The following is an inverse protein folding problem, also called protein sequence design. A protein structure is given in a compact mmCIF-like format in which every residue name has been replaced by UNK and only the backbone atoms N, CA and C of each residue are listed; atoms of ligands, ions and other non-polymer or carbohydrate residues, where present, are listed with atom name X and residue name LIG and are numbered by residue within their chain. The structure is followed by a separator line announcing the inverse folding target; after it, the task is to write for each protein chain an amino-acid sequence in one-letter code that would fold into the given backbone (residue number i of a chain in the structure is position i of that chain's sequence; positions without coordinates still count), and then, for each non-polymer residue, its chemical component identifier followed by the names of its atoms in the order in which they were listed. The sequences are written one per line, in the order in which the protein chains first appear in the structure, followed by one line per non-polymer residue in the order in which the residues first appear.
data_IF_274927692615
#
_entry.id   IF_274927692615
#
_cell.length_a   1.000
_cell.length_b   1.000
_cell.length_c   1.000
_cell.angle_alpha   90.00
_cell.angle_beta   90.00
_cell.angle_gamma   90.00
#
_symmetry.space_group_name_H-M   'P 1'
#
loop_
_entity.id
_entity.type
_entity.pdbx_description
1 polymer ?
#
# COMPACT_ATOMS: atom_id res chain seq x y z
N UNK A 1 27.70 -15.45 0.95
CA UNK A 1 27.08 -14.21 0.44
C UNK A 1 27.23 -14.36 -1.14
N UNK A 2 26.38 -14.98 -1.59
CA UNK A 2 26.96 -14.35 -3.40
C UNK A 2 25.84 -13.70 -3.73
N UNK A 3 26.14 -12.27 -4.18
CA UNK A 3 25.26 -11.53 -5.04
C UNK A 3 24.56 -12.24 -6.35
N UNK A 4 23.84 -12.44 -6.66
CA UNK A 4 22.95 -12.59 -8.08
C UNK A 4 22.98 -11.58 -8.74
N UNK A 5 23.56 -11.74 -9.62
CA UNK A 5 24.03 -10.92 -10.84
C UNK A 5 22.30 -10.35 -11.61
N UNK A 6 21.95 -9.43 -12.02
CA UNK A 6 21.23 -9.19 -12.61
C UNK A 6 20.34 -10.25 -13.79
N UNK A 7 21.07 -11.12 -14.75
CA UNK A 7 20.86 -11.58 -15.36
C UNK A 7 20.30 -13.00 -15.10
N UNK A 8 20.31 -13.57 -14.00
CA UNK A 8 19.78 -14.76 -14.16
C UNK A 8 18.70 -15.17 -12.92
N UNK A 9 18.03 -14.17 -12.79
CA UNK A 9 16.48 -14.54 -11.66
C UNK A 9 15.97 -13.61 -11.72
N UNK A 10 15.00 -12.76 -12.70
CA UNK A 10 13.89 -12.30 -12.39
C UNK A 10 12.72 -13.09 -11.88
N UNK A 11 12.49 -12.50 -10.71
CA UNK A 11 11.57 -12.32 -9.89
C UNK A 11 10.60 -11.87 -9.86
N UNK A 12 9.63 -11.36 -10.90
CA UNK A 12 8.86 -9.67 -11.10
C UNK A 12 8.12 -10.16 -9.07
N UNK A 13 8.22 -9.36 -8.43
CA UNK A 13 7.33 -9.47 -7.30
C UNK A 13 6.71 -7.97 -7.08
N UNK A 14 7.13 -7.05 -7.39
CA UNK A 14 6.85 -5.62 -6.76
C UNK A 14 6.01 -4.69 -7.35
N UNK A 15 5.94 -4.56 -9.41
CA UNK A 15 5.57 -3.26 -9.66
C UNK A 15 4.18 -3.27 -9.68
N UNK A 16 3.68 -4.96 -9.45
CA UNK A 16 2.18 -5.03 -9.55
C UNK A 16 1.55 -4.74 -8.36
N UNK A 17 2.01 -4.71 -7.53
CA UNK A 17 1.39 -4.62 -5.55
C UNK A 17 1.95 -3.02 -5.54
N UNK A 18 3.02 -2.28 -6.10
CA UNK A 18 2.87 -1.09 -5.88
C UNK A 18 1.95 -0.43 -6.67
N UNK A 19 1.53 -0.93 -7.84
CA UNK A 19 0.14 -0.38 -8.41
C UNK A 19 -0.84 -0.26 -7.98
N UNK A 20 -1.02 -1.35 -7.59
CA UNK A 20 -2.23 -1.77 -6.65
C UNK A 20 -2.32 -0.78 -5.45
N UNK A 21 -1.24 -0.64 -4.53
CA UNK A 21 -1.37 0.28 -3.75
C UNK A 21 -1.91 1.96 -4.44
N UNK A 22 -1.02 2.42 -5.07
CA UNK A 22 -1.30 3.99 -5.64
C UNK A 22 -3.00 3.88 -6.12
N UNK A 23 -3.35 3.16 -6.99
CA UNK A 23 -4.74 2.77 -7.38
C UNK A 23 -5.72 3.00 -6.42
N UNK A 24 -5.74 2.49 -4.71
CA UNK A 24 -6.19 2.14 -3.85
C UNK A 24 -6.39 3.73 -3.24
N UNK A 25 -5.43 4.18 -3.38
CA UNK A 25 -5.13 5.76 -2.26
C UNK A 25 -5.69 6.81 -3.25
N UNK A 26 -5.35 6.11 -4.46
CA UNK A 26 -5.88 7.24 -5.67
C UNK A 26 -7.79 7.17 -5.65
N UNK A 27 -7.90 6.11 -5.21
CA UNK A 27 -9.72 5.96 -4.94
C UNK A 27 -9.87 6.83 -4.07
N UNK A 28 -9.05 6.61 -2.90
CA UNK A 28 -9.92 7.64 -1.82
C UNK A 28 -9.71 9.15 -1.79
N UNK A 29 -9.39 9.53 -3.08
CA UNK A 29 -8.86 11.06 -3.35
C UNK A 29 -7.83 11.57 -2.71
N UNK A 30 -6.47 10.67 -2.14
CA UNK A 30 -4.99 11.38 -1.94
C UNK A 30 -4.51 11.79 -3.53
N UNK A 31 -4.00 12.84 -2.82
CA UNK A 31 -2.85 13.43 -4.14
C UNK A 31 -1.47 13.56 -3.70
N UNK A 32 -1.05 13.15 -2.19
CA UNK A 32 0.16 12.97 -1.67
C UNK A 32 0.74 11.78 -1.82
N UNK A 33 1.74 11.16 -2.49
CA UNK A 33 1.89 9.41 -1.85
C UNK A 33 3.65 9.40 -1.83
N UNK A 34 3.66 8.92 -0.48
CA UNK A 34 4.87 8.50 0.26
C UNK A 34 5.19 6.83 -0.32
N UNK A 35 6.77 6.61 -0.32
CA UNK A 35 6.95 5.06 -0.38
C UNK A 35 7.99 5.05 0.73
N UNK A 36 8.16 4.24 1.79
CA UNK A 36 9.10 3.56 2.45
C UNK A 36 9.26 2.48 2.50
N UNK A 37 11.05 2.44 2.08
CA UNK A 37 11.32 0.93 2.00
C UNK A 37 13.06 0.72 1.68
N UNK A 38 13.24 -0.18 1.58
CA UNK A 38 15.15 -0.89 1.80
C UNK A 38 15.84 -0.85 0.21
N UNK A 39 16.67 0.23 0.22
CA UNK A 39 17.33 0.59 -0.59
C UNK A 39 18.18 -0.67 -1.40
N UNK A 40 17.93 -0.84 -2.57
CA UNK A 40 19.18 -2.27 -3.39
C UNK A 40 18.54 -3.78 -3.19
N UNK A 41 17.37 -3.85 -2.63
CA UNK A 41 16.54 -4.84 -2.65
C UNK A 41 15.38 -4.83 -4.11
N UNK A 42 15.49 -6.00 -4.31
CA UNK A 42 15.12 -5.66 -6.04
C UNK A 42 13.24 -5.92 -5.93
N UNK A 43 12.54 -7.03 -4.29
CA UNK A 43 11.14 -6.94 -4.84
C UNK A 43 10.81 -5.33 -4.35
N UNK A 44 11.81 -4.03 -3.18
CA UNK A 44 11.14 -3.57 -2.63
C UNK A 44 11.57 -2.08 -4.15
N UNK A 45 12.56 -2.39 -4.26
CA UNK A 45 12.74 -1.67 -5.71
C UNK A 45 11.68 -1.52 -6.50
N UNK A 46 11.17 -2.68 -7.16
CA UNK A 46 10.33 -2.93 -7.38
C UNK A 46 8.68 -2.42 -6.73
N UNK A 47 8.45 -2.55 -6.20
CA UNK A 47 7.18 -1.84 -5.44
C UNK A 47 7.07 -0.73 -5.38
N UNK A 48 8.17 0.07 -5.25
CA UNK A 48 8.56 1.35 -5.77
C UNK A 48 8.08 2.08 -6.83
N UNK A 49 9.03 1.13 -7.59
CA UNK A 49 8.64 1.83 -9.27
C UNK A 49 7.55 1.75 -9.85
N UNK A 50 7.10 0.44 -9.36
CA UNK A 50 5.23 0.59 -9.95
C UNK A 50 4.34 0.94 -9.10
N UNK A 51 4.92 1.71 -7.73
CA UNK A 51 4.21 2.73 -6.98
C UNK A 51 3.89 4.24 -7.93
N UNK A 52 5.77 4.57 -7.67
CA UNK A 52 5.97 5.79 -8.55
C UNK A 52 5.56 6.13 -10.05
N UNK A 53 5.22 4.99 -10.97
CA UNK A 53 4.87 4.66 -12.48
C UNK A 53 3.33 5.20 -12.44
N UNK A 54 2.57 4.48 -11.41
CA UNK A 54 1.23 4.62 -11.03
C UNK A 54 0.26 6.62 -10.34
N UNK A 55 1.40 6.76 -9.51
CA UNK A 55 1.00 8.12 -9.11
C UNK A 55 1.35 9.07 -10.30
N UNK A 56 2.78 9.19 -10.74
CA UNK A 56 2.51 10.25 -12.03
C UNK A 56 2.01 9.93 -12.52
N UNK A 57 1.07 8.67 -13.21
CA UNK A 57 0.22 8.39 -14.07
C UNK A 57 -1.20 9.24 -13.61
N UNK A 58 -1.42 9.40 -12.67
CA UNK A 58 -2.79 10.15 -11.70
C UNK A 58 -1.87 11.53 -11.38
N UNK A 59 -1.28 12.07 -11.42
CA UNK A 59 -0.63 13.07 -11.77
C UNK A 59 -0.81 13.55 -10.12
N UNK A 60 -0.16 12.55 -9.45
CA UNK A 60 0.17 12.63 -7.74
C UNK A 60 1.04 12.97 -7.58
N UNK A 61 1.62 13.68 -6.52
CA UNK A 61 2.60 14.55 -6.06
C UNK A 61 3.29 12.95 -5.15
N UNK A 62 4.78 12.67 -5.25
CA UNK A 62 5.38 11.70 -5.18
C UNK A 62 7.00 11.88 -4.11
N UNK A 63 6.90 11.00 -2.28
CA UNK A 63 7.95 11.35 -1.89
C UNK A 63 8.57 9.69 -1.51
N UNK A 64 9.69 9.89 -1.55
CA UNK A 64 10.28 8.78 -1.12
C UNK A 64 11.43 8.26 0.04
N UNK A 65 11.44 7.39 0.94
CA UNK A 65 12.44 7.04 1.76
C UNK A 65 13.41 5.61 1.89
N UNK A 66 14.29 5.42 1.41
CA UNK A 66 14.84 4.42 1.32
C UNK A 66 15.94 4.23 1.98
N UNK A 67 16.28 3.03 2.62
CA UNK A 67 17.60 3.16 3.24
C UNK A 67 18.35 1.65 3.39
N UNK A 68 19.49 1.42 3.19
CA UNK A 68 20.04 0.28 3.69
C UNK A 68 20.54 -0.28 5.01
N UNK A 69 20.31 0.82 6.00
CA UNK A 69 20.45 0.33 7.29
C UNK A 69 19.59 0.27 8.12
N UNK A 70 20.03 0.09 9.19
CA UNK A 70 18.86 -0.75 10.53
C UNK A 70 18.01 0.31 10.97
N UNK A 71 16.70 -0.18 11.01
CA UNK A 71 15.79 0.59 11.12
C UNK A 71 16.32 1.67 12.67
N UNK A 72 16.85 0.66 13.55
CA UNK A 72 16.97 1.74 15.13
C UNK A 72 18.10 3.15 14.48
N UNK A 73 19.12 2.92 13.53
CA UNK A 73 19.86 3.75 12.55
C UNK A 73 19.12 4.83 12.24
N UNK A 74 18.12 4.88 11.98
CA UNK A 74 17.19 5.73 10.77
C UNK A 74 15.96 6.29 11.48
N UNK A 75 15.73 5.82 12.48
CA UNK A 75 14.38 6.12 13.50
C UNK A 75 14.26 8.13 13.45
N UNK A 76 15.37 8.18 13.58
CA UNK A 76 15.54 10.12 13.76
C UNK A 76 15.40 10.71 12.28
N UNK A 77 15.98 9.99 11.40
CA UNK A 77 15.80 10.66 10.07
C UNK A 77 14.42 10.37 9.30
N UNK A 78 13.82 9.21 9.74
CA UNK A 78 12.52 8.96 9.52
C UNK A 78 11.50 9.55 10.28
N UNK A 79 11.88 10.00 11.13
CA UNK A 79 10.81 11.10 12.30
C UNK A 79 10.72 12.32 11.42
N UNK A 80 12.16 12.85 11.34
CA UNK A 80 11.81 13.99 10.76
C UNK A 80 11.70 13.81 9.06
N UNK A 81 11.39 13.44 8.17
CA UNK A 81 11.07 12.80 6.90
C UNK A 81 9.54 13.40 6.97
N UNK A 82 9.22 12.36 8.03
CA UNK A 82 7.41 12.03 8.42
C UNK A 82 6.86 13.04 9.11
N UNK A 83 7.50 14.63 9.37
CA UNK A 83 7.04 15.73 9.85
C UNK A 83 7.08 16.44 8.84
N UNK A 84 8.24 16.59 7.85
CA UNK A 84 8.31 17.65 6.77
C UNK A 84 6.91 16.86 5.65
N UNK A 85 6.54 15.78 5.56
CA UNK A 85 5.54 15.33 4.75
C UNK A 85 4.42 16.19 4.31
N UNK A 86 3.85 16.80 3.39
CA UNK A 86 2.31 17.25 3.43
C UNK A 86 1.27 16.13 3.75
N UNK A 87 0.41 16.81 4.53
CA UNK A 87 -0.31 16.10 5.13
C UNK A 87 -2.01 16.25 4.37
N UNK A 88 -3.07 15.97 4.63
CA UNK A 88 -2.87 13.74 4.30
C UNK A 88 -1.82 13.37 3.52
N UNK A 89 -1.34 12.29 3.82
CA UNK A 89 -0.41 11.40 2.73
C UNK A 89 -1.08 10.24 3.17
N UNK A 90 -1.09 9.14 1.80
CA UNK A 90 -1.01 8.02 1.82
C UNK A 90 0.23 7.81 1.43
N UNK A 91 0.94 6.75 2.43
CA UNK A 91 2.11 6.17 3.21
C UNK A 91 2.10 4.65 2.82
N UNK A 92 3.17 3.82 1.68
CA UNK A 92 2.94 2.74 1.18
C UNK A 92 4.52 1.97 1.65
N UNK A 93 4.37 1.11 2.34
CA UNK A 93 5.60 0.44 3.01
C UNK A 93 5.97 -0.59 2.02
N UNK A 94 7.31 -1.15 2.15
CA UNK A 94 7.25 -2.58 1.19
C UNK A 94 7.01 -3.85 2.18
N UNK A 95 7.21 -3.85 3.39
CA UNK A 95 6.19 -4.75 4.01
C UNK A 95 5.39 -4.19 5.11
N UNK A 96 5.14 -5.51 5.78
CA UNK A 96 4.12 -4.60 7.41
C UNK A 96 5.67 -4.61 8.18
N UNK A 97 6.35 -5.28 8.24
CA UNK A 97 7.42 -4.91 9.19
C UNK A 97 7.54 -3.26 9.40
N UNK A 98 8.44 -3.40 8.07
CA UNK A 98 8.63 -1.54 8.09
C UNK A 98 7.35 -0.88 8.34
N UNK A 99 6.12 -0.94 7.88
CA UNK A 99 4.85 -0.56 8.06
C UNK A 99 4.65 -0.55 9.74
N UNK A 100 5.15 -1.12 10.50
CA UNK A 100 4.96 -1.41 12.19
C UNK A 100 6.13 -0.24 12.29
N UNK A 101 7.19 -0.41 11.83
CA UNK A 101 8.20 0.75 12.54
C UNK A 101 7.75 1.99 12.11
N UNK A 102 6.99 2.53 10.96
CA UNK A 102 6.20 3.76 10.67
C UNK A 102 5.43 4.11 11.56
N UNK A 103 4.42 2.54 11.80
CA UNK A 103 3.57 2.90 12.57
C UNK A 103 4.08 3.47 14.61
N UNK A 104 5.10 2.50 14.40
CA UNK A 104 5.86 3.46 15.95
C UNK A 104 6.39 4.54 15.85
N UNK A 105 6.77 4.91 14.83
CA UNK A 105 7.89 6.54 14.85
C UNK A 105 6.24 7.13 14.53
N UNK A 106 5.80 7.33 13.82
CA UNK A 106 4.33 8.31 13.83
C UNK A 106 4.00 8.42 15.33
N UNK A 107 3.62 7.01 16.16
CA UNK A 107 3.42 7.28 17.11
C UNK A 107 4.27 8.15 18.58
N UNK A 108 5.63 7.91 18.26
CA UNK A 108 6.49 8.84 19.34
C UNK A 108 6.38 10.31 18.83
N UNK A 109 5.98 9.88 17.61
CA UNK A 109 6.26 11.70 16.71
C UNK A 109 5.25 12.67 16.96
N UNK A 110 3.99 12.03 17.71
CA UNK A 110 2.49 12.05 17.70
C UNK A 110 2.13 12.89 16.20
N UNK A 111 2.43 11.94 15.09
CA UNK A 111 1.45 12.03 14.12
C UNK A 111 0.26 10.65 13.85
N UNK A 112 -0.51 11.48 13.70
CA UNK A 112 -1.77 10.43 13.55
C UNK A 112 -1.95 9.31 12.34
N UNK A 113 -2.46 8.26 12.51
CA UNK A 113 -2.76 6.99 11.39
C UNK A 113 -4.40 7.07 12.00
N UNK A 114 -5.14 7.00 11.45
CA UNK A 114 -4.94 7.41 9.66
C UNK A 114 -4.92 8.96 9.71
N UNK A 115 -5.23 9.67 10.16
CA UNK A 115 -6.04 10.91 10.02
C UNK A 115 -4.94 11.63 9.11
N UNK A 116 -3.44 11.94 9.45
CA UNK A 116 -2.29 12.42 8.79
C UNK A 116 -1.85 11.73 7.51
N UNK A 117 -1.58 10.78 8.02
CA UNK A 117 -0.92 9.26 7.67
C UNK A 117 -1.79 8.14 7.11
N UNK A 118 -1.68 7.75 6.11
CA UNK A 118 -3.09 6.67 5.76
C UNK A 118 -1.64 5.83 5.71
N UNK A 119 -1.61 4.44 6.07
CA UNK A 119 -0.38 3.54 6.71
C UNK A 119 -0.80 2.30 5.63
N UNK A 120 -0.62 1.86 4.50
CA UNK A 120 -0.51 0.60 3.84
C UNK A 120 0.87 -0.39 4.09
N UNK A 121 0.73 -1.60 4.17
CA UNK A 121 1.94 -3.01 4.12
C UNK A 121 1.82 -3.50 3.27
N UNK A 122 2.26 -5.02 2.69
CA UNK A 122 2.25 -5.74 2.07
C UNK A 122 3.07 -6.79 3.18
N UNK A 123 2.01 -8.26 2.73
CA UNK A 123 2.61 -9.67 2.80
C UNK A 123 0.98 -9.90 3.72
N UNK A 124 0.23 -8.93 4.61
CA UNK A 124 -0.49 -9.46 5.40
C UNK A 124 -0.15 -10.25 6.23
N UNK A 125 0.77 -10.04 6.84
CA UNK A 125 1.15 -11.10 8.48
C UNK A 125 0.21 -10.65 9.20
N UNK A 126 -0.78 -11.69 9.60
CA UNK A 126 -1.94 -11.37 10.48
C UNK A 126 -1.34 -10.66 12.22
N UNK A 127 -0.17 -11.10 12.57
CA UNK A 127 0.64 -10.65 13.62
C UNK A 127 1.19 -9.43 13.62
N UNK A 128 1.68 -9.11 12.71
CA UNK A 128 2.76 -7.70 12.51
C UNK A 128 1.23 -6.98 12.64
N UNK A 129 0.34 -6.76 11.48
CA UNK A 129 -0.62 -6.39 11.18
C UNK A 129 -1.41 -5.87 12.68
N UNK A 130 -1.80 -7.23 13.26
CA UNK A 130 -3.22 -6.68 14.77
C UNK A 130 -1.99 -6.23 16.03
N UNK A 131 -0.48 -6.00 16.17
CA UNK A 131 -0.07 -5.65 17.31
C UNK A 131 -0.11 -4.30 17.01
N UNK A 132 -0.01 -3.94 15.87
CA UNK A 132 -0.02 -2.30 15.66
C UNK A 132 -1.25 -1.57 16.12
N UNK A 133 -0.88 -0.36 16.86
CA UNK A 133 -2.02 0.84 17.06
C UNK A 133 -1.83 1.95 16.16
N UNK A 134 -2.42 2.62 14.96
CA UNK A 134 -3.89 1.31 14.73
C UNK A 134 -3.26 0.05 14.11
N UNK A 135 -4.56 -0.78 14.27
CA UNK A 135 -4.07 -2.06 13.30
C UNK A 135 -3.95 -2.10 11.64
N UNK A 136 -2.60 -2.27 10.53
CA UNK A 136 -1.96 -2.17 9.54
C UNK A 136 -3.21 -2.75 8.73
N UNK A 137 -3.29 -1.94 7.85
CA UNK A 137 -4.26 -3.28 6.58
C UNK A 137 -2.72 -3.20 5.46
N UNK A 138 -2.96 -4.12 5.21
CA UNK A 138 -2.23 -5.03 3.93
C UNK A 138 -2.20 -5.58 2.96
N UNK A 139 -1.77 -5.67 1.98
CA UNK A 139 -1.63 -6.22 0.26
C UNK A 139 -1.51 -7.72 0.58
N UNK A 140 -2.58 -8.29 0.61
CA UNK A 140 -2.07 -9.42 0.44
C UNK A 140 -1.74 -10.42 -1.10
N UNK A 141 -0.37 -11.10 -0.40
CA UNK A 141 0.63 -11.67 -1.98
C UNK A 141 -0.36 -13.10 -1.95
N UNK A 142 0.06 -13.88 -3.92
CA UNK A 142 -0.28 -14.60 -3.57
C UNK A 142 1.08 -15.88 -2.93
N UNK A 143 0.10 -16.99 -2.31
CA UNK A 143 1.35 -17.87 -1.56
C UNK A 143 2.14 -18.96 -2.39
N UNK A 144 3.41 -18.18 -2.60
CA UNK A 144 3.92 -18.88 -4.07
C UNK A 144 4.64 -20.06 -3.42
N UNK A 145 4.63 -20.10 -2.51
CA UNK A 145 5.91 -21.45 -1.43
C UNK A 145 5.13 -22.49 -2.02
N UNK A 146 4.15 -22.97 -2.62
CA UNK A 146 3.86 -24.45 -3.37
C UNK A 146 4.70 -24.05 -4.23
N UNK A 147 4.36 -23.22 -5.70
CA UNK A 147 4.95 -23.10 -6.90
C UNK A 147 6.50 -23.29 -6.82
N UNK A 148 7.12 -22.31 -5.94
CA UNK A 148 8.84 -22.22 -5.60
C UNK A 148 9.39 -23.68 -5.01
N UNK A 149 8.99 -24.19 -4.00
CA UNK A 149 9.37 -25.56 -3.43
C UNK A 149 8.99 -26.79 -4.23
N UNK A 150 8.05 -26.59 -5.82
CA UNK A 150 7.47 -27.43 -7.03
C UNK A 150 9.05 -27.33 -7.42
N UNK A 151 9.37 -26.17 -8.27
CA UNK A 151 10.89 -25.87 -9.07
C UNK A 151 11.71 -25.99 -8.43
N UNK A 152 11.80 -25.86 -6.95
CA UNK A 152 13.22 -26.19 -6.80
C UNK A 152 13.35 -27.52 -6.66
N UNK A 153 12.10 -28.12 -6.10
CA UNK A 153 11.92 -30.20 -6.43
C UNK A 153 12.58 -30.42 -7.69
N UNK A 154 12.01 -30.02 -8.90
CA UNK A 154 12.42 -30.28 -10.15
C UNK A 154 13.65 -30.08 -10.67
N UNK A 155 14.35 -28.92 -10.10
CA UNK A 155 16.01 -28.33 -10.06
C UNK A 155 16.76 -29.67 -9.49
N UNK A 156 16.56 -29.72 -8.22
CA UNK A 156 17.18 -31.39 -7.70
C UNK A 156 17.40 -32.15 -8.31
N UNK A 157 16.13 -33.05 -8.84
CA UNK A 157 15.66 -33.96 -9.40
C UNK A 157 16.58 -33.94 -11.20
N UNK A 158 17.21 -32.65 -11.92
CA UNK A 158 17.49 -32.72 -13.02
C UNK A 158 16.43 -32.33 -13.90
N UNK A 159 15.12 -32.35 -13.93
CA UNK A 159 14.42 -32.55 -14.52
C UNK A 159 13.80 -31.16 -15.61
N UNK A 160 14.23 -30.33 -14.82
CA UNK A 160 14.78 -28.73 -15.90
C UNK A 160 15.61 -28.13 -15.60
N UNK A 161 16.63 -27.88 -16.58
CA UNK A 161 17.90 -26.75 -16.73
C UNK A 161 17.12 -25.71 -17.56
N UNK A 162 17.33 -24.46 -16.38
CA UNK A 162 16.80 -23.47 -17.19
C UNK A 162 16.52 -22.61 -15.76
N UNK A 163 16.12 -20.86 -16.18
CA UNK A 163 15.89 -20.11 -15.50
C UNK A 163 14.67 -19.73 -15.36
N UNK A 164 14.00 -19.35 -14.18
CA UNK A 164 12.74 -19.64 -13.94
C UNK A 164 12.23 -18.37 -13.61
N UNK A 165 11.17 -18.08 -14.05
CA UNK A 165 10.81 -16.57 -13.68
C UNK A 165 9.42 -16.89 -13.01
N UNK A 166 9.43 -16.80 -11.57
CA UNK A 166 8.35 -16.98 -10.61
C UNK A 166 7.61 -15.50 -9.84
N UNK A 167 6.60 -15.05 -11.23
CA UNK A 167 5.88 -14.08 -10.39
C UNK A 167 4.59 -13.78 -9.33
N UNK A 168 4.91 -13.31 -8.24
CA UNK A 168 3.71 -13.10 -6.81
C UNK A 168 2.94 -12.38 -7.06
N UNK A 169 1.67 -12.39 -7.71
CA UNK A 169 0.78 -10.95 -7.69
C UNK A 169 0.10 -10.81 -6.31
N UNK A 170 -0.11 -9.46 -6.25
CA UNK A 170 -1.09 -8.69 -4.94
C UNK A 170 -2.57 -9.51 -5.66
N UNK A 171 -3.14 -10.45 -4.65
CA UNK A 171 -4.58 -10.70 -4.49
C UNK A 171 -5.41 -9.65 -4.35
N UNK A 172 -5.77 -9.20 -3.15
CA UNK A 172 -6.33 -8.11 -2.42
C UNK A 172 -5.58 -7.39 -1.36
N UNK A 173 -6.25 -6.20 -0.86
CA UNK A 173 -5.97 -5.42 0.13
C UNK A 173 -7.18 -6.01 1.42
N UNK A 174 -6.46 -6.47 2.37
CA UNK A 174 -7.30 -6.50 3.83
C UNK A 174 -7.01 -5.26 4.48
N UNK A 175 -8.47 -4.41 4.67
CA UNK A 175 -8.65 -3.24 5.37
C UNK A 175 -8.61 -3.28 6.80
N UNK A 176 -7.70 -2.47 7.38
CA UNK A 176 -7.96 -2.48 8.78
C UNK A 176 -7.76 -0.58 9.23
N UNK A 177 -7.85 -0.37 9.75
CA UNK A 177 -7.78 1.05 10.69
C UNK A 177 -7.17 2.24 9.90
N UNK A 178 -5.40 1.59 9.52
CA UNK A 178 -4.48 2.89 8.93
C UNK A 178 -4.82 3.34 8.22
N UNK A 179 -5.63 2.78 7.15
CA UNK A 179 -6.31 3.33 5.95
C UNK A 179 -7.59 3.30 6.06
N UNK A 180 -8.66 3.83 7.11
CA UNK A 180 -9.75 4.28 7.07
C UNK A 180 -10.47 5.30 6.62
N UNK A 181 -9.23 6.09 6.47
CA UNK A 181 -9.37 7.21 6.34
C UNK A 181 -10.01 7.96 4.44
N UNK A 182 -10.55 8.55 4.09
CA UNK A 182 -10.88 9.27 2.54
C UNK A 182 -10.64 10.32 2.86
N UNK A 183 -9.70 11.27 1.93
CA UNK A 183 -9.24 12.57 1.93
C UNK A 183 -10.38 12.92 0.85
N UNK A 184 -11.36 12.79 1.04
CA UNK A 184 -12.45 13.59 1.30
C UNK A 184 -12.89 15.04 1.81
N UNK A 185 -13.24 15.78 1.26
CA UNK A 185 -12.97 17.26 2.10
C UNK A 185 -14.77 18.06 2.48
N UNK A 186 -15.46 17.43 1.33
CA UNK A 186 -16.80 17.45 1.45
C UNK A 186 -17.47 16.12 2.03
N UNK A 187 -18.03 16.73 3.66
CA UNK A 187 -18.75 15.74 4.65
C UNK A 187 -19.28 14.61 3.91
N UNK A 188 -20.81 15.50 2.90
CA UNK A 188 -22.04 14.93 2.77
C UNK A 188 -21.34 14.12 1.46
N UNK A 189 -20.13 14.05 0.71
CA UNK A 189 -19.26 13.47 -0.08
C UNK A 189 -19.12 12.10 0.51
N UNK A 190 -18.53 12.06 1.58
CA UNK A 190 -17.80 11.48 2.29
C UNK A 190 -18.47 10.34 2.76
N UNK A 191 -19.70 10.88 3.46
CA UNK A 191 -21.26 10.23 3.79
C UNK A 191 -21.48 9.37 3.04
N UNK A 192 -21.62 9.93 1.68
CA UNK A 192 -22.04 8.85 0.29
C UNK A 192 -21.14 7.95 -0.11
N UNK A 193 -19.64 8.48 0.02
CA UNK A 193 -19.18 7.01 -0.38
C UNK A 193 -19.08 6.09 0.38
N UNK A 194 -18.62 6.26 1.89
CA UNK A 194 -18.99 5.60 2.83
C UNK A 194 -20.44 4.54 2.93
N UNK A 195 -21.26 5.31 2.57
CA UNK A 195 -23.00 4.47 2.29
C UNK A 195 -22.35 3.05 0.89
N UNK A 196 -21.64 3.68 -0.11
CA UNK A 196 -21.34 2.90 -1.50
C UNK A 196 -20.70 1.55 -0.73
N UNK A 197 -19.43 2.28 -0.11
CA UNK A 197 -18.67 1.12 0.13
C UNK A 197 -19.53 -0.13 0.64
N UNK A 198 -20.06 0.27 2.01
CA UNK A 198 -21.03 -0.33 2.97
C UNK A 198 -21.58 -1.24 2.14
N UNK A 199 -22.57 -0.71 0.73
CA UNK A 199 -23.57 -1.20 0.06
C UNK A 199 -23.29 -2.12 -1.26
N UNK A 200 -21.87 -2.13 -1.60
CA UNK A 200 -21.42 -2.20 -2.54
C UNK A 200 -22.06 -4.00 -3.04
N UNK A 201 -22.99 -4.79 -2.28
CA UNK A 201 -23.59 -5.89 -3.04
C UNK A 201 -25.07 -5.67 -3.15
N UNK A 202 -25.30 -4.69 -2.98
CA UNK A 202 -27.09 -4.02 -3.30
C UNK A 202 -27.52 -3.09 -4.46
N UNK A 203 -28.12 -3.24 -4.75
CA UNK A 203 -29.09 -2.37 -6.05
C UNK A 203 -28.50 -1.09 -5.42
N UNK A 204 -27.57 -0.38 -6.11
CA UNK A 204 -27.39 1.13 -5.53
C UNK A 204 -28.13 2.00 -6.69
N UNK A 205 -28.90 2.64 -6.18
CA UNK A 205 -29.32 4.18 -7.07
C UNK A 205 -28.96 5.72 -6.88
N UNK A 206 -29.15 6.11 -7.55
CA UNK A 206 -28.99 7.61 -7.18
C UNK A 206 -29.99 8.51 -5.69
N UNK A 207 -31.08 7.79 -6.13
CA UNK A 207 -32.10 8.31 -4.85
C UNK A 207 -31.90 7.41 -3.79
N UNK A 208 -31.11 6.60 -3.32
CA UNK A 208 -30.80 5.84 -2.44
C UNK A 208 -29.21 6.45 -1.74
N UNK A 209 -28.69 7.03 -2.97
CA UNK A 209 -27.41 7.80 -2.14
C UNK A 209 -28.00 9.15 -1.79
N UNK A 210 -29.06 9.90 -2.30
CA UNK A 210 -29.45 11.31 -1.93
C UNK A 210 -30.42 11.51 -1.07
N UNK A 211 -30.60 9.92 -0.19
CA UNK A 211 -31.66 9.97 0.81
C UNK A 211 -30.45 10.17 1.91
N UNK A 212 -28.93 9.52 1.71
CA UNK A 212 -28.02 9.97 2.61
C UNK A 212 -27.80 11.43 3.36
N UNK A 213 -28.23 12.26 2.47
CA UNK A 213 -27.59 13.66 2.74
C UNK A 213 -28.35 14.88 2.18
N UNK A 214 -28.22 16.03 3.16
CA UNK A 214 -29.25 17.09 2.69
C UNK A 214 -28.46 18.02 1.14
N UNK A 215 -28.47 17.06 0.04
CA UNK A 215 -28.25 17.95 -1.20
C UNK A 215 -29.23 17.39 -2.20
N UNK A 216 -29.40 18.64 -3.07
CA UNK A 216 -29.96 18.02 -4.13
C UNK A 216 -29.55 17.59 -5.34
N UNK A 217 -29.74 16.73 -5.98
CA UNK A 217 -29.13 16.03 -7.13
C UNK A 217 -28.40 16.60 -7.68
N UNK A 218 -28.61 17.84 -8.52
CA UNK A 218 -28.00 18.84 -9.17
C UNK A 218 -26.46 19.01 -8.07
N UNK A 219 -26.72 19.33 -7.51
CA UNK A 219 -25.72 19.44 -6.51
C UNK A 219 -24.58 18.73 -6.03
N UNK A 220 -25.26 17.32 -5.87
CA UNK A 220 -24.59 15.96 -5.78
C UNK A 220 -23.68 16.25 -7.19
N UNK A 221 -24.56 16.02 -8.06
CA UNK A 221 -23.68 15.91 -9.35
C UNK A 221 -22.36 16.77 -9.74
N UNK A 222 -22.29 17.37 -8.95
CA UNK A 222 -21.44 18.49 -9.79
C UNK A 222 -20.15 18.47 -8.40
N UNK A 223 -20.50 17.84 -7.34
CA UNK A 223 -19.51 17.71 -6.20
C UNK A 223 -18.98 16.34 -6.31
N UNK A 224 -19.93 15.40 -6.76
CA UNK A 224 -19.26 14.18 -6.67
C UNK A 224 -18.46 13.67 -7.96
#
# INVERSE_FOLDING_TARGET
SHRLTSDEKQVMLGKGTGRMAAQFFAKRMFHNFAYFGINGVVWSDERCEGFRQEVKRIDGNFYCFESDKHEDEIRIEVSQWLQELPKPIALFCCDDSHALFISETCKISNIHIPEEISLLGVDNDDLICNISDPPISSIELERGGYSIGRLIHQQIKKEHEGTFNIVINPIRIELRQSTEKHNIKDPYILEVVKYIESHYNSDLTIESLLAQIPLSRRNFEVKF
#
